data_IF_767711836413
#
_entry.id   IF_767711836413
#
_cell.length_a   1.000
_cell.length_b   1.000
_cell.length_c   1.000
_cell.angle_alpha   90.00
_cell.angle_beta   90.00
_cell.angle_gamma   90.00
#
_symmetry.space_group_name_H-M   'P 1'
#
loop_
_entity.id
_entity.type
_entity.pdbx_description
1 polymer ?
#
# COMPACT_ATOMS: atom_id res chain seq x y z
N UNK A 1 -19.72 31.06 48.53
CA UNK A 1 -18.94 30.24 47.60
C UNK A 1 -19.34 29.50 46.73
N UNK A 2 -19.58 29.34 45.65
CA UNK A 2 -20.35 28.05 44.49
C UNK A 2 -19.60 26.91 44.32
N UNK A 3 -20.61 25.75 44.36
CA UNK A 3 -19.30 24.58 44.20
C UNK A 3 -19.05 24.70 42.68
N UNK A 4 -17.92 24.04 42.03
CA UNK A 4 -17.48 23.68 40.95
C UNK A 4 -17.88 22.44 40.45
N UNK A 5 -19.06 22.08 39.86
CA UNK A 5 -19.16 20.60 39.63
C UNK A 5 -18.21 20.51 38.64
N UNK A 6 -17.49 19.61 38.43
CA UNK A 6 -16.16 19.39 37.57
C UNK A 6 -17.39 18.28 36.45
N UNK A 7 -17.38 18.99 35.78
CA UNK A 7 -17.89 18.22 34.65
C UNK A 7 -16.90 17.44 33.42
N UNK A 8 -16.80 16.60 34.22
CA UNK A 8 -15.99 15.34 33.30
C UNK A 8 -16.86 14.94 32.22
N UNK A 9 -17.21 15.12 31.24
CA UNK A 9 -17.78 15.36 29.96
C UNK A 9 -16.79 14.52 28.83
N UNK A 10 -16.43 13.25 29.25
CA UNK A 10 -15.43 12.62 28.28
C UNK A 10 -16.40 12.11 27.09
N UNK A 11 -16.24 13.15 26.18
CA UNK A 11 -16.87 12.91 24.88
C UNK A 11 -16.08 12.01 24.45
N UNK A 12 -16.65 10.98 24.26
CA UNK A 12 -16.56 10.31 23.67
C UNK A 12 -17.30 9.41 22.66
N UNK A 13 -17.57 10.48 21.51
CA UNK A 13 -19.16 9.95 20.67
C UNK A 13 -18.77 8.66 20.17
N UNK A 14 -19.79 8.72 20.03
CA UNK A 14 -20.51 6.74 19.66
C UNK A 14 -19.88 7.09 18.08
N UNK A 15 -18.20 6.56 17.73
CA UNK A 15 -18.02 6.15 16.62
C UNK A 15 -18.61 4.75 16.26
N UNK A 16 -19.55 4.83 15.67
CA UNK A 16 -19.93 3.38 14.73
C UNK A 16 -18.93 2.75 14.14
N UNK A 17 -18.99 2.18 14.60
CA UNK A 17 -17.75 1.10 14.10
C UNK A 17 -17.80 0.53 12.48
N UNK A 18 -17.44 1.00 11.31
CA UNK A 18 -17.66 0.84 9.89
C UNK A 18 -18.12 -0.41 9.48
N UNK A 19 -18.38 -0.75 8.75
CA UNK A 19 -19.17 -1.85 8.10
C UNK A 19 -18.42 -2.74 7.20
N UNK A 20 -18.83 -4.00 6.97
CA UNK A 20 -17.82 -4.44 6.53
C UNK A 20 -17.59 -4.03 4.77
N UNK A 21 -18.33 -3.32 3.96
CA UNK A 21 -18.55 -2.73 2.76
C UNK A 21 -17.39 -1.64 3.08
N UNK A 22 -18.02 -0.85 4.22
CA UNK A 22 -16.60 -0.08 4.05
C UNK A 22 -14.87 0.14 4.35
N UNK A 23 -14.88 -1.25 4.79
CA UNK A 23 -13.55 -1.52 5.52
C UNK A 23 -13.05 -2.05 4.28
N UNK A 24 -13.62 -2.63 2.76
CA UNK A 24 -13.40 -3.76 1.71
C UNK A 24 -13.36 -2.29 0.78
N UNK A 25 -13.99 -1.06 0.84
CA UNK A 25 -13.88 0.16 0.33
C UNK A 25 -12.52 0.96 0.32
N UNK A 26 -12.19 0.79 1.70
CA UNK A 26 -10.75 1.50 2.42
C UNK A 26 -9.79 0.51 1.66
N UNK A 27 -9.67 -0.62 1.81
CA UNK A 27 -8.63 -1.64 1.44
C UNK A 27 -8.40 -1.49 -0.17
N UNK A 28 -9.51 -1.23 -1.27
CA UNK A 28 -9.45 -1.14 -2.32
C UNK A 28 -8.84 0.02 -2.93
N UNK A 29 -9.78 0.96 -2.32
CA UNK A 29 -8.84 2.77 -2.53
C UNK A 29 -7.35 2.62 -2.12
N UNK A 30 -6.45 1.90 -1.12
CA UNK A 30 -5.16 1.78 -0.82
C UNK A 30 -4.44 1.14 -1.58
N UNK A 31 -5.36 -0.24 -2.35
CA UNK A 31 -4.63 -0.90 -3.32
C UNK A 31 -4.32 -0.08 -4.35
N UNK A 32 -5.22 0.43 -5.21
CA UNK A 32 -5.11 1.04 -6.06
C UNK A 32 -3.87 1.81 -5.79
N UNK A 33 -3.97 2.94 -4.93
CA UNK A 33 -3.05 3.88 -4.69
C UNK A 33 -1.60 3.64 -4.30
N UNK A 34 -1.42 1.96 -4.18
CA UNK A 34 -0.25 1.35 -3.74
C UNK A 34 0.40 1.08 -4.97
N UNK A 35 -0.29 0.63 -5.90
CA UNK A 35 -0.40 -0.13 -7.34
C UNK A 35 0.08 1.01 -8.22
N UNK A 36 -0.80 2.09 -8.10
CA UNK A 36 -0.34 3.28 -9.34
C UNK A 36 1.26 3.43 -8.66
N UNK A 37 0.96 4.08 -7.22
CA UNK A 37 2.82 4.91 -6.96
C UNK A 37 4.05 3.77 -7.25
N UNK A 38 3.36 2.24 -6.77
CA UNK A 38 4.67 1.42 -7.20
C UNK A 38 4.98 1.53 -8.78
N UNK A 39 3.91 0.98 -9.50
CA UNK A 39 3.93 1.24 -10.97
C UNK A 39 4.81 2.50 -11.82
N UNK A 40 4.73 3.47 -10.84
CA UNK A 40 5.44 4.54 -11.51
C UNK A 40 6.69 4.81 -11.09
N UNK A 41 7.18 4.14 -9.38
CA UNK A 41 8.29 4.16 -8.98
C UNK A 41 9.39 3.22 -9.35
N UNK A 42 8.81 1.87 -10.03
CA UNK A 42 9.72 1.00 -10.56
C UNK A 42 10.23 0.99 -11.83
N UNK A 43 8.96 2.02 -12.53
CA UNK A 43 9.53 2.14 -14.21
C UNK A 43 10.90 3.51 -13.79
N UNK A 44 11.39 3.96 -12.40
CA UNK A 44 12.54 4.73 -12.29
C UNK A 44 13.71 4.18 -11.68
N UNK A 45 14.16 3.13 -11.51
CA UNK A 45 14.63 2.09 -10.49
C UNK A 45 14.91 0.75 -11.36
N UNK A 46 16.23 0.51 -11.00
CA UNK A 46 17.12 -0.78 -11.56
C UNK A 46 16.54 -1.84 -10.84
N UNK A 47 16.93 -2.85 -11.66
CA UNK A 47 16.69 -4.34 -10.78
C UNK A 47 17.18 -4.67 -9.61
N UNK A 48 18.29 -3.90 -9.22
CA UNK A 48 19.07 -3.75 -7.67
C UNK A 48 18.05 -3.18 -6.75
N UNK A 49 17.72 -1.76 -7.13
CA UNK A 49 16.99 -0.87 -6.43
C UNK A 49 15.76 -1.54 -6.35
N UNK A 50 14.79 -2.00 -7.29
CA UNK A 50 13.74 -3.08 -6.98
C UNK A 50 13.77 -3.83 -6.03
N UNK A 51 14.69 -5.11 -6.05
CA UNK A 51 14.76 -5.94 -4.98
C UNK A 51 15.11 -5.41 -3.57
N UNK A 52 15.55 -4.17 -3.76
CA UNK A 52 15.95 -3.72 -2.00
C UNK A 52 14.46 -3.12 -1.23
N UNK A 53 14.09 -2.36 -2.07
CA UNK A 53 12.72 -2.24 -2.24
C UNK A 53 11.84 -2.96 -1.93
N UNK A 54 11.64 -4.15 -2.46
CA UNK A 54 10.73 -5.35 -2.15
C UNK A 54 11.21 -6.08 -0.68
N UNK A 55 12.65 -5.64 -0.31
CA UNK A 55 12.93 -6.29 0.96
C UNK A 55 12.76 -5.39 1.91
N UNK A 56 12.49 -3.97 1.77
CA UNK A 56 12.45 -3.27 2.59
C UNK A 56 11.04 -3.37 3.40
N UNK A 57 10.28 -3.16 2.05
CA UNK A 57 8.36 -3.62 2.78
C UNK A 57 8.25 -4.57 2.96
N UNK A 58 8.81 -6.18 3.10
CA UNK A 58 8.91 -6.79 3.54
C UNK A 58 9.15 -6.74 5.29
N UNK A 59 10.27 -6.58 4.89
CA UNK A 59 10.72 -5.94 6.81
C UNK A 59 9.99 -5.50 7.20
N UNK A 60 9.41 -3.82 6.72
CA UNK A 60 8.68 -2.83 7.19
C UNK A 60 7.29 -3.76 7.96
N UNK A 61 6.79 -4.55 6.74
CA UNK A 61 5.02 -5.10 7.66
C UNK A 61 5.86 -6.41 8.61
N UNK A 62 6.60 -7.13 8.46
CA UNK A 62 7.32 -7.66 9.71
C UNK A 62 7.02 -7.15 10.55
N UNK A 63 7.81 -5.63 10.89
CA UNK A 63 8.00 -5.08 12.05
C UNK A 63 6.72 -4.75 12.52
N UNK A 64 6.18 -4.04 11.53
CA UNK A 64 4.04 -3.82 12.20
C UNK A 64 3.99 -4.42 12.51
N UNK A 65 4.02 -5.90 11.67
CA UNK A 65 2.71 -6.84 11.83
C UNK A 65 2.94 -7.55 13.74
N UNK A 66 4.61 -7.52 13.82
CA UNK A 66 4.71 -8.03 15.14
C UNK A 66 4.15 -7.01 16.44
N UNK A 67 4.29 -5.79 15.79
CA UNK A 67 3.93 -4.51 16.93
C UNK A 67 2.59 -4.33 16.96
N UNK A 68 1.95 -4.70 16.10
CA UNK A 68 0.45 -4.97 16.40
C UNK A 68 -0.20 -6.10 17.06
N UNK A 69 1.07 -6.85 17.39
CA UNK A 69 0.44 -8.59 17.96
C UNK A 69 -0.18 -9.73 16.78
N UNK A 70 0.08 -9.43 15.53
CA UNK A 70 -0.51 -10.60 14.34
C UNK A 70 0.29 -11.49 14.93
N UNK A 71 -0.41 -12.61 14.26
CA UNK A 71 0.20 -14.24 14.37
C UNK A 71 1.83 -14.57 13.39
N UNK A 72 2.09 -15.11 13.70
CA UNK A 72 3.29 -15.27 12.49
C UNK A 72 2.84 -15.71 11.43
N UNK A 73 2.09 -16.46 11.39
CA UNK A 73 1.48 -17.21 9.86
C UNK A 73 0.57 -15.82 9.16
N UNK A 74 -0.14 -15.00 9.79
CA UNK A 74 -0.70 -13.39 9.08
C UNK A 74 0.10 -12.87 8.82
N UNK A 75 1.60 -12.47 9.10
CA UNK A 75 2.27 -11.93 9.04
C UNK A 75 2.79 -12.55 7.75
N UNK A 76 3.27 -13.72 7.60
CA UNK A 76 4.28 -14.41 6.20
C UNK A 76 3.18 -14.29 4.92
N UNK A 77 1.44 -14.21 5.67
CA UNK A 77 0.54 -13.98 4.38
C UNK A 77 0.26 -12.97 3.99
N UNK A 78 0.75 -11.64 4.95
CA UNK A 78 0.58 -10.17 4.91
C UNK A 78 1.87 -9.58 3.31
N UNK A 79 3.26 -10.62 3.80
CA UNK A 79 4.54 -10.48 2.88
C UNK A 79 3.97 -11.33 1.60
N UNK A 80 3.47 -12.39 1.72
CA UNK A 80 3.70 -13.23 0.22
C UNK A 80 2.34 -12.34 -0.12
N UNK A 81 0.81 -11.31 0.41
CA UNK A 81 0.00 -10.51 -0.98
C UNK A 81 0.95 -9.49 -1.32
N UNK A 82 2.07 -8.93 -0.64
CA UNK A 82 2.64 -7.71 -0.66
C UNK A 82 3.74 -8.03 -1.81
N UNK A 83 3.64 -9.03 -2.03
CA UNK A 83 4.70 -9.58 -3.27
C UNK A 83 4.77 -9.70 -4.77
N UNK A 84 2.68 -10.45 -4.04
CA UNK A 84 2.06 -10.16 -5.56
C UNK A 84 1.84 -8.92 -5.83
N UNK A 85 1.16 -8.34 -5.02
CA UNK A 85 0.92 -6.32 -5.71
C UNK A 85 2.15 -5.81 -6.12
N UNK A 86 3.69 -6.20 -5.42
CA UNK A 86 4.81 -5.59 -6.34
C UNK A 86 4.55 -6.04 -7.15
N UNK A 87 4.66 -7.49 -7.69
CA UNK A 87 4.67 -8.13 -9.18
C UNK A 87 3.90 -7.67 -9.82
N UNK A 88 2.44 -7.45 -9.75
CA UNK A 88 1.15 -6.60 -10.58
C UNK A 88 2.13 -5.18 -11.09
N UNK A 89 2.19 -4.46 -9.78
CA UNK A 89 3.00 -3.16 -10.19
C UNK A 89 3.85 -3.42 -11.29
N UNK A 90 5.22 -4.25 -11.46
CA UNK A 90 5.79 -4.29 -12.07
C UNK A 90 5.39 -4.49 -13.46
N UNK A 91 4.51 -5.87 -13.99
CA UNK A 91 3.73 -6.01 -14.77
C UNK A 91 3.08 -5.11 -15.74
N UNK A 92 2.90 -3.69 -14.58
CA UNK A 92 2.07 -2.88 -15.00
C UNK A 92 3.24 -1.80 -15.69
N UNK A 93 4.31 -1.64 -15.04
CA UNK A 93 5.15 -0.65 -15.24
C UNK A 93 6.17 -1.06 -16.64
N UNK A 94 6.28 -2.45 -17.17
CA UNK A 94 7.09 -3.30 -18.14
C UNK A 94 5.94 -2.75 -19.75
N UNK A 95 4.42 -2.82 -19.26
CA UNK A 95 3.55 -3.16 -19.92
C UNK A 95 3.75 -1.25 -20.89
N UNK A 96 3.68 -0.49 -19.82
CA UNK A 96 4.04 0.69 -20.27
C UNK A 96 4.89 1.41 -20.58
N UNK A 97 6.17 0.74 -20.71
CA UNK A 97 7.49 1.62 -20.91
C UNK A 97 7.35 0.69 -22.93
N UNK A 98 6.72 -0.79 -23.07
CA UNK A 98 6.58 -1.42 -24.39
C UNK A 98 5.76 -0.06 -25.16
N UNK A 99 4.94 0.27 -24.52
CA UNK A 99 3.99 1.38 -24.86
C UNK A 99 5.03 2.52 -25.06
N UNK A 100 5.29 3.01 -24.39
CA UNK A 100 6.29 4.16 -24.83
C UNK A 100 7.33 3.94 -26.14
N UNK A 101 7.97 3.08 -25.76
CA UNK A 101 9.31 2.33 -27.17
C UNK A 101 8.12 1.99 -28.54
N UNK A 102 7.15 1.60 -28.56
CA UNK A 102 6.43 1.80 -29.55
C UNK A 102 6.06 2.66 -30.12
N UNK A 103 5.28 3.43 -29.28
CA UNK A 103 5.68 5.46 -29.91
C UNK A 103 7.00 5.94 -30.44
N UNK A 104 7.51 5.96 -29.82
CA UNK A 104 9.19 6.32 -30.15
C UNK A 104 9.61 5.40 -31.15
N UNK A 105 9.51 4.69 -31.91
CA UNK A 105 9.70 3.74 -32.98
C UNK A 105 8.85 4.30 -34.24
N UNK A 106 7.46 4.84 -34.18
CA UNK A 106 7.04 5.52 -35.01
C UNK A 106 7.19 6.54 -35.21
N UNK A 107 7.35 7.83 -34.72
CA UNK A 107 7.81 8.75 -35.10
C UNK A 107 9.35 8.86 -35.74
N UNK A 108 10.02 7.86 -35.76
CA UNK A 108 11.10 8.12 -36.29
C UNK A 108 10.98 7.02 -37.65
N UNK A 109 10.08 6.39 -38.26
CA UNK A 109 9.87 5.64 -39.27
C UNK A 109 9.00 7.12 -40.27
N UNK A 110 8.51 8.39 -40.07
CA UNK A 110 8.44 9.52 -40.84
C UNK A 110 9.40 10.37 -41.38
#
# INVERSE_FOLDING_TARGET
MPKIDGKNSSDKGNAIAPTIGEIEGRFLVLELVALSSMTRLLRLHDEQEKAELIAEIRHDIEIKGRDCGLHFRDIIDAQSYAEDLLRDAQAQADGLDDIKHAFLKSDRDE
#
